data_IF_800080471669
#
_entry.id   IF_800080471669
#
_cell.length_a   1.000
_cell.length_b   1.000
_cell.length_c   1.000
_cell.angle_alpha   90.00
_cell.angle_beta   90.00
_cell.angle_gamma   90.00
#
_symmetry.space_group_name_H-M   'P 1'
#
loop_
_entity.id
_entity.type
_entity.pdbx_description
1 polymer ?
#
# COMPACT_ATOMS: atom_id res chain seq x y z
N UNK A 1 7.41 47.93 7.19
CA UNK A 1 8.62 46.96 7.77
C UNK A 1 7.66 45.90 6.81
N UNK A 2 8.91 45.51 5.46
CA UNK A 2 8.56 44.39 4.77
C UNK A 2 8.81 43.03 5.92
N UNK A 3 7.94 42.16 6.06
CA UNK A 3 8.82 41.35 6.50
C UNK A 3 8.72 39.97 5.38
N UNK A 4 10.07 39.90 5.44
CA UNK A 4 11.12 39.34 4.65
C UNK A 4 10.56 37.87 5.42
N UNK A 5 9.82 36.80 4.81
CA UNK A 5 10.04 35.51 5.01
C UNK A 5 11.46 35.05 3.93
N UNK A 6 12.21 34.88 4.55
CA UNK A 6 13.36 33.72 4.20
C UNK A 6 12.71 32.61 4.21
N UNK A 7 12.38 31.71 3.21
CA UNK A 7 12.34 30.33 3.35
C UNK A 7 13.31 29.68 3.78
N UNK A 8 12.83 28.70 5.28
CA UNK A 8 13.73 28.12 5.81
C UNK A 8 14.75 27.17 5.18
N UNK A 9 14.09 26.84 4.01
CA UNK A 9 14.88 25.44 3.16
C UNK A 9 14.71 25.75 2.04
N UNK A 10 15.91 26.93 1.48
CA UNK A 10 15.81 27.03 0.30
C UNK A 10 16.84 26.13 -0.38
N UNK A 11 15.61 25.64 -1.73
CA UNK A 11 16.34 24.31 -2.81
C UNK A 11 16.08 23.00 -2.39
N UNK A 12 15.64 22.71 -0.81
CA UNK A 12 15.57 21.54 0.11
C UNK A 12 13.81 20.71 -0.15
N UNK A 13 14.47 19.74 -0.34
CA UNK A 13 13.17 18.49 -0.80
C UNK A 13 12.62 17.99 0.91
N UNK A 14 11.12 17.83 0.39
CA UNK A 14 10.55 17.05 1.59
C UNK A 14 10.99 15.38 1.36
N UNK A 15 11.03 14.49 2.61
CA UNK A 15 10.70 13.35 2.36
C UNK A 15 10.30 13.13 3.51
N UNK A 16 9.27 11.92 3.11
CA UNK A 16 8.43 10.95 4.28
C UNK A 16 9.31 9.06 3.86
N UNK A 17 9.98 9.09 5.37
CA UNK A 17 10.31 7.62 5.31
C UNK A 17 9.25 6.81 6.32
N UNK A 18 8.71 5.76 5.76
CA UNK A 18 7.61 5.02 6.55
C UNK A 18 7.84 3.31 6.39
N UNK A 19 7.81 3.45 7.35
CA UNK A 19 7.92 1.45 7.88
C UNK A 19 6.30 0.72 8.07
N UNK A 20 5.86 -0.21 7.25
CA UNK A 20 5.01 -1.17 8.14
C UNK A 20 5.39 -1.22 9.29
N UNK A 21 4.42 -1.14 10.44
CA UNK A 21 4.20 -1.62 11.58
C UNK A 21 3.57 -2.84 11.88
N UNK A 22 4.46 -3.76 12.82
CA UNK A 22 3.90 -4.98 12.69
C UNK A 22 2.39 -5.66 13.22
N UNK A 23 1.32 -4.67 13.58
CA UNK A 23 0.21 -4.52 13.55
C UNK A 23 -0.14 -4.14 11.79
N UNK A 24 0.13 -5.54 10.98
CA UNK A 24 -0.56 -5.48 9.55
C UNK A 24 -1.84 -5.26 10.23
N UNK A 25 -2.82 -4.23 10.19
CA UNK A 25 -4.52 -4.45 11.08
C UNK A 25 -4.68 -5.72 10.10
N UNK A 26 -6.60 -6.22 10.67
CA UNK A 26 -6.80 -7.66 10.45
C UNK A 26 -7.10 -7.90 8.73
N UNK A 27 -6.42 -8.77 8.15
CA UNK A 27 -7.43 -8.54 6.80
C UNK A 27 -8.71 -9.21 6.93
N UNK A 28 -9.82 -8.42 6.41
CA UNK A 28 -10.84 -8.89 6.31
C UNK A 28 -11.41 -9.58 5.08
N UNK A 29 -12.28 -10.11 5.56
CA UNK A 29 -13.00 -10.95 3.79
C UNK A 29 -14.84 -10.61 4.07
N UNK A 30 -15.12 -10.66 3.15
CA UNK A 30 -16.59 -10.56 2.90
C UNK A 30 -16.54 -10.39 1.65
N UNK A 31 -18.00 -10.56 1.27
CA UNK A 31 -18.65 -11.24 0.28
C UNK A 31 -17.96 -10.07 -1.30
N UNK A 32 -17.89 -8.46 -1.33
CA UNK A 32 -17.18 -7.81 -1.66
C UNK A 32 -15.76 -7.82 -2.07
N UNK A 33 -14.95 -8.83 -1.36
CA UNK A 33 -13.45 -9.10 -1.80
C UNK A 33 -12.30 -9.11 0.14
N UNK A 34 -10.91 -8.83 -0.10
CA UNK A 34 -10.24 -9.33 0.87
C UNK A 34 -9.69 -7.09 1.24
N UNK A 35 -10.40 -7.38 2.30
CA UNK A 35 -9.53 -5.78 2.68
C UNK A 35 -8.11 -6.05 3.88
N UNK A 36 -7.30 -5.23 3.13
CA UNK A 36 -6.07 -5.52 3.94
C UNK A 36 -6.28 -3.75 4.51
N UNK A 37 -5.86 -3.46 5.56
CA UNK A 37 -5.23 -2.72 6.50
C UNK A 37 -4.26 -2.17 6.88
N UNK A 38 -3.26 -1.34 6.48
CA UNK A 38 -1.76 -1.28 6.32
C UNK A 38 -1.67 -0.08 7.57
N UNK A 39 -0.98 -0.22 8.69
CA UNK A 39 -0.74 0.81 9.22
C UNK A 39 1.12 0.95 9.42
N UNK A 40 1.93 2.57 8.82
CA UNK A 40 2.71 2.47 8.92
C UNK A 40 3.40 3.81 10.32
N UNK A 41 4.23 3.69 10.82
CA UNK A 41 4.78 5.17 11.24
C UNK A 41 6.22 5.51 10.72
N UNK A 42 6.67 6.57 10.79
CA UNK A 42 7.69 7.16 10.01
C UNK A 42 8.41 8.50 10.30
N UNK A 43 8.91 8.99 9.54
CA UNK A 43 9.61 10.51 9.31
C UNK A 43 9.47 11.12 9.07
N UNK A 44 9.45 12.65 8.94
CA UNK A 44 8.87 13.41 8.01
C UNK A 44 10.36 14.22 7.63
N UNK A 45 11.17 14.38 7.09
CA UNK A 45 12.60 14.51 6.80
C UNK A 45 12.56 16.22 5.55
N UNK A 46 13.63 17.01 6.00
CA UNK A 46 13.97 17.81 5.22
C UNK A 46 15.31 17.19 4.36
N UNK A 47 15.44 16.91 2.98
CA UNK A 47 16.73 16.68 2.24
C UNK A 47 17.03 17.96 1.63
N UNK A 48 18.38 18.07 2.31
CA UNK A 48 19.22 19.43 1.25
C UNK A 48 19.64 18.92 0.22
N UNK A 49 20.46 19.88 -0.52
CA UNK A 49 21.17 19.35 -1.64
C UNK A 49 22.43 18.53 -1.59
N UNK A 50 22.99 18.80 -0.03
CA UNK A 50 24.29 18.49 0.65
C UNK A 50 24.14 16.81 0.95
N UNK A 51 22.61 16.49 0.65
CA UNK A 51 22.75 15.51 1.40
C UNK A 51 22.19 15.27 3.23
N UNK A 52 22.25 16.52 3.58
CA UNK A 52 21.83 16.86 4.80
C UNK A 52 20.35 16.31 5.33
N UNK A 53 20.25 16.02 6.04
CA UNK A 53 19.30 15.33 6.58
C UNK A 53 18.35 16.28 7.78
N UNK A 54 17.26 16.91 8.41
CA UNK A 54 16.85 17.46 8.87
C UNK A 54 14.97 16.82 9.57
N UNK A 55 15.09 16.70 11.03
CA UNK A 55 14.17 15.85 11.28
C UNK A 55 13.19 16.75 11.58
N UNK A 56 12.23 16.63 10.56
CA UNK A 56 10.53 17.66 11.11
C UNK A 56 9.75 16.78 12.24
N UNK A 57 9.77 16.00 11.92
CA UNK A 57 9.07 14.69 13.36
C UNK A 57 8.37 13.76 12.61
N UNK A 58 7.54 13.03 13.72
CA UNK A 58 6.97 11.85 13.12
C UNK A 58 6.09 11.66 12.65
N UNK A 59 5.42 10.99 11.78
CA UNK A 59 4.28 10.63 11.00
C UNK A 59 3.90 9.16 11.27
N UNK A 60 2.26 8.81 10.99
CA UNK A 60 1.80 7.82 11.01
C UNK A 60 0.65 7.74 9.68
N UNK A 61 0.38 6.62 9.33
CA UNK A 61 -0.44 6.16 8.46
C UNK A 61 -0.87 5.34 8.24
N UNK A 62 -2.74 4.86 8.03
CA UNK A 62 -3.43 4.13 8.07
C UNK A 62 -3.91 4.17 6.20
N UNK A 63 -3.52 2.95 5.76
CA UNK A 63 -3.71 2.71 4.11
C UNK A 63 -5.04 1.37 4.34
N UNK A 64 -6.42 1.64 3.47
CA UNK A 64 -7.04 0.09 3.34
C UNK A 64 -7.13 0.07 1.81
N UNK A 65 -6.31 -1.28 1.57
CA UNK A 65 -6.85 -1.70 0.29
C UNK A 65 -8.00 -2.63 -0.07
N UNK A 66 -8.25 -2.66 -0.99
CA UNK A 66 -9.13 -3.92 -1.55
C UNK A 66 -8.46 -4.93 -2.98
N UNK A 67 -8.83 -5.67 -2.25
CA UNK A 67 -8.45 -6.85 -3.54
C UNK A 67 -9.87 -7.63 -3.74
N UNK A 68 -10.33 -6.69 -4.93
CA UNK A 68 -11.93 -7.04 -5.57
C UNK A 68 -11.91 -8.65 -6.50
N UNK A 69 -12.64 -9.11 -6.86
CA UNK A 69 -13.16 -10.28 -7.89
C UNK A 69 -12.31 -10.49 -9.12
N UNK A 70 -11.45 -9.27 -9.31
CA UNK A 70 -10.35 -9.34 -10.17
C UNK A 70 -9.47 -10.62 -10.16
N UNK A 71 -9.67 -11.18 -9.12
CA UNK A 71 -8.55 -12.42 -8.84
C UNK A 71 -8.75 -13.58 -9.47
N UNK A 72 -7.88 -13.61 -10.19
CA UNK A 72 -7.81 -14.84 -11.14
C UNK A 72 -6.81 -15.97 -11.26
N UNK A 73 -7.21 -17.24 -11.57
CA UNK A 73 -6.05 -17.94 -11.75
C UNK A 73 -6.03 -18.60 -12.92
N UNK A 74 -4.71 -18.77 -13.38
CA UNK A 74 -4.29 -18.93 -14.32
C UNK A 74 -2.60 -19.92 -14.73
N UNK A 75 -2.86 -20.56 -15.17
CA UNK A 75 -1.78 -21.70 -15.35
C UNK A 75 -1.12 -21.66 -13.79
N UNK A 76 -1.90 -21.64 -12.79
CA UNK A 76 -1.29 -22.28 -10.95
C UNK A 76 -0.54 -20.80 -11.02
N UNK A 77 -1.05 -19.63 -11.25
CA UNK A 77 -0.64 -18.51 -11.09
C UNK A 77 -1.64 -17.61 -10.62
N UNK A 78 -1.89 -16.57 -9.62
CA UNK A 78 -2.33 -16.32 -8.75
C UNK A 78 -2.83 -14.50 -9.29
N UNK A 79 -3.02 -14.09 -10.19
CA UNK A 79 -3.24 -12.66 -11.29
C UNK A 79 -4.69 -11.64 -10.93
N UNK A 80 -4.07 -10.43 -10.32
CA UNK A 80 -5.68 -9.34 -10.08
C UNK A 80 -4.97 -8.25 -10.10
N UNK A 81 -6.10 -6.98 -9.46
CA UNK A 81 -5.75 -5.93 -9.39
C UNK A 81 -6.12 -5.18 -7.81
N UNK A 82 -5.17 -4.75 -7.35
CA UNK A 82 -5.52 -4.08 -6.16
C UNK A 82 -6.13 -2.72 -5.94
N UNK A 83 -7.00 -2.20 -5.39
CA UNK A 83 -7.72 -0.92 -5.28
C UNK A 83 -7.47 0.12 -4.03
N UNK A 84 -7.13 0.93 -4.01
CA UNK A 84 -6.98 1.58 -2.76
C UNK A 84 -8.60 2.19 -2.55
N UNK A 85 -8.76 1.75 -1.07
CA UNK A 85 -9.85 2.38 -0.97
C UNK A 85 -9.84 3.99 -0.43
N UNK A 86 -9.21 3.84 1.07
CA UNK A 86 -8.70 5.09 1.84
C UNK A 86 -7.34 4.85 1.95
N UNK A 87 -6.58 6.36 2.38
CA UNK A 87 -5.24 6.51 3.28
C UNK A 87 -5.43 7.74 3.67
N UNK A 88 -4.50 7.27 5.22
CA UNK A 88 -4.84 8.55 5.98
C UNK A 88 -3.48 8.73 6.73
N UNK A 89 -2.87 10.14 6.69
CA UNK A 89 -1.65 10.26 7.17
C UNK A 89 -1.99 11.23 8.51
N UNK A 90 -1.47 11.32 9.27
CA UNK A 90 -1.31 12.07 10.72
C UNK A 90 0.07 12.42 11.08
N UNK A 91 0.14 13.67 11.52
CA UNK A 91 1.73 14.12 12.21
C UNK A 91 1.73 13.55 13.94
N UNK A 92 2.30 12.80 14.60
CA UNK A 92 2.26 12.25 15.45
C UNK A 92 3.16 13.16 16.69
N UNK A 93 4.11 13.93 15.88
CA UNK A 93 5.19 14.67 16.33
C UNK A 93 5.56 15.95 15.86
N UNK A 94 5.87 16.85 15.87
CA UNK A 94 6.61 17.79 14.90
C UNK A 94 7.45 19.17 15.63
N UNK A 95 9.07 18.90 15.00
CA UNK A 95 9.85 19.90 15.75
C UNK A 95 9.65 21.03 15.35
N UNK A 96 8.64 21.91 14.01
CA UNK A 96 8.72 22.98 13.60
C UNK A 96 7.00 23.51 13.92
N UNK A 97 6.49 22.90 14.87
CA UNK A 97 5.39 23.36 15.02
C UNK A 97 4.09 22.23 14.27
N UNK A 98 2.84 22.95 14.08
CA UNK A 98 1.65 22.53 13.54
C UNK A 98 1.64 22.46 11.81
N UNK A 99 1.57 21.42 11.22
CA UNK A 99 1.34 21.26 10.03
C UNK A 99 -0.12 21.74 9.48
N UNK A 100 0.17 22.01 8.25
CA UNK A 100 -1.49 21.98 7.48
C UNK A 100 -1.48 20.48 6.86
N UNK A 101 -2.11 19.64 7.59
CA UNK A 101 -2.55 18.11 7.80
C UNK A 101 -3.26 17.80 6.16
N UNK A 102 -3.98 19.03 5.51
CA UNK A 102 -4.74 18.46 4.05
C UNK A 102 -3.37 18.53 2.96
N UNK A 103 -2.32 19.25 3.42
CA UNK A 103 -1.59 19.35 1.71
C UNK A 103 -0.51 18.09 2.14
N UNK A 104 -0.21 17.49 3.07
CA UNK A 104 0.43 16.49 3.74
C UNK A 104 -0.28 15.12 3.51
N UNK A 105 -1.50 15.12 3.24
CA UNK A 105 -2.32 14.23 2.98
C UNK A 105 -2.35 14.35 1.01
N UNK A 106 -2.91 15.15 1.17
CA UNK A 106 -3.02 15.26 -0.45
C UNK A 106 -1.36 14.44 -1.08
N UNK A 107 -0.66 14.79 -0.77
CA UNK A 107 0.76 14.67 -1.05
C UNK A 107 1.44 12.61 -0.97
N UNK A 108 0.90 12.66 0.30
CA UNK A 108 0.79 11.15 0.97
C UNK A 108 0.06 10.11 -0.29
N UNK A 109 -1.14 11.12 -0.03
CA UNK A 109 -1.73 9.90 -0.85
C UNK A 109 -1.72 9.55 -2.41
N UNK A 110 -0.97 10.91 -2.99
CA UNK A 110 -0.59 11.09 -4.34
C UNK A 110 0.66 9.74 -4.10
N UNK A 111 1.28 9.77 -3.83
CA UNK A 111 2.79 9.11 -3.22
C UNK A 111 1.98 7.26 -3.24
N UNK A 112 1.24 7.20 -2.17
CA UNK A 112 0.79 5.92 -2.66
C UNK A 112 -0.50 5.28 -3.43
N UNK A 113 -0.92 6.06 -4.08
CA UNK A 113 -1.68 5.87 -5.35
C UNK A 113 -0.41 5.68 -6.58
N UNK A 114 0.48 6.17 -6.61
CA UNK A 114 2.06 6.03 -7.21
C UNK A 114 2.59 4.62 -6.86
N UNK A 115 2.70 4.19 -5.62
CA UNK A 115 3.35 2.73 -5.63
C UNK A 115 2.40 1.67 -5.84
N UNK A 116 0.95 2.05 -5.32
CA UNK A 116 -0.44 0.72 -6.21
C UNK A 116 -0.36 0.67 -7.15
N UNK A 117 -0.02 1.79 -8.48
CA UNK A 117 -0.41 1.49 -9.75
C UNK A 117 1.04 1.28 -10.10
N UNK A 118 2.31 1.49 -9.75
CA UNK A 118 3.60 1.68 -10.54
C UNK A 118 4.21 0.21 -9.85
N UNK A 119 3.66 0.16 -8.63
CA UNK A 119 4.63 -1.64 -7.94
C UNK A 119 3.64 -2.44 -7.92
N UNK A 120 2.71 -2.69 -7.31
CA UNK A 120 1.61 -3.27 -6.74
C UNK A 120 0.73 -4.13 -7.68
N UNK A 121 0.25 -3.81 -8.52
CA UNK A 121 -0.64 -3.77 -9.24
C UNK A 121 0.11 -4.63 -10.86
N UNK A 122 1.22 -3.95 -11.02
CA UNK A 122 2.14 -4.72 -11.74
C UNK A 122 2.43 -6.01 -11.77
N UNK A 123 2.59 -5.97 -10.70
CA UNK A 123 3.34 -7.23 -10.06
C UNK A 123 2.12 -8.35 -9.24
N UNK A 124 0.68 -7.93 -9.40
CA UNK A 124 -0.05 -8.94 -8.89
C UNK A 124 -0.99 -9.26 -10.59
N UNK A 125 -0.46 -8.47 -11.83
CA UNK A 125 -1.12 -8.30 -13.16
C UNK A 125 0.05 -9.38 -13.69
N UNK A 126 1.17 -9.43 -13.70
CA UNK A 126 2.08 -10.77 -13.51
C UNK A 126 1.97 -11.54 -13.01
N UNK A 127 1.33 -11.54 -11.67
CA UNK A 127 0.97 -13.21 -11.02
C UNK A 127 1.94 -13.57 -10.12
N UNK A 128 1.27 -14.16 -8.85
CA UNK A 128 1.76 -15.22 -7.89
C UNK A 128 2.22 -16.28 -8.15
N UNK A 129 2.90 -16.93 -7.99
CA UNK A 129 2.96 -18.31 -8.55
C UNK A 129 1.69 -19.12 -7.06
N UNK A 130 1.13 -19.51 -7.11
CA UNK A 130 0.42 -20.73 -6.26
C UNK A 130 1.83 -22.02 -5.72
N UNK A 131 1.14 -22.60 -4.60
CA UNK A 131 1.96 -23.53 -4.40
C UNK A 131 1.52 -24.75 -5.34
N UNK A 132 2.74 -25.44 -6.15
CA UNK A 132 2.78 -26.41 -7.25
C UNK A 132 2.44 -27.73 -6.34
N UNK A 133 1.39 -28.65 -6.40
CA UNK A 133 1.39 -29.72 -5.92
C UNK A 133 1.94 -30.75 -6.91
N UNK A 134 2.81 -31.51 -6.80
CA UNK A 134 3.17 -32.37 -7.97
C UNK A 134 2.53 -32.85 -8.56
N UNK A 135 2.66 -33.28 -10.07
CA UNK A 135 1.64 -34.24 -10.87
C UNK A 135 -0.19 -33.16 -10.74
N UNK A 136 0.13 -32.63 -10.29
CA UNK A 136 -1.37 -31.64 -10.45
C UNK A 136 -1.18 -30.32 -11.02
N UNK A 137 -2.28 -30.17 -11.75
CA UNK A 137 -2.52 -28.90 -12.56
C UNK A 137 -4.11 -28.28 -12.21
N UNK A 138 -4.03 -27.07 -11.52
CA UNK A 138 -5.38 -26.39 -11.27
C UNK A 138 -5.97 -26.02 -13.27
N UNK A 139 -7.23 -26.75 -13.22
CA UNK A 139 -8.02 -26.30 -14.56
C UNK A 139 -9.48 -25.39 -13.91
N UNK A 140 -10.24 -24.88 -14.82
CA UNK A 140 -11.01 -24.11 -14.42
C UNK A 140 -11.59 -23.39 -13.23
N UNK A 141 -10.25 -22.89 -12.76
CA UNK A 141 -10.27 -22.28 -11.20
C UNK A 141 -11.09 -21.05 -11.50
N UNK A 142 -11.96 -21.25 -10.49
CA UNK A 142 -12.82 -19.46 -9.95
C UNK A 142 -12.36 -19.40 -8.68
N UNK A 143 -12.17 -18.13 -8.74
CA UNK A 143 -12.44 -17.28 -7.03
C UNK A 143 -13.22 -16.67 -6.81
N UNK A 144 -13.88 -16.86 -5.10
CA UNK A 144 -15.29 -16.30 -4.68
C UNK A 144 -15.39 -15.83 -3.46
N UNK A 145 -15.68 -14.53 -3.35
CA UNK A 145 -15.91 -14.21 -1.46
C UNK A 145 -17.11 -14.57 -0.97
N UNK A 146 -17.02 -14.86 0.36
CA UNK A 146 -17.86 -14.81 1.17
C UNK A 146 -17.80 -14.14 2.59
N UNK A 147 -18.60 -13.90 3.44
CA UNK A 147 -18.26 -13.53 4.97
C UNK A 147 -16.99 -14.53 6.06
N UNK A 148 -15.80 -13.72 6.00
CA UNK A 148 -14.56 -14.57 6.80
C UNK A 148 -13.84 -15.22 5.73
N UNK A 149 -14.27 -15.48 4.15
CA UNK A 149 -14.19 -17.10 3.67
C UNK A 149 -13.65 -16.75 2.24
N UNK A 150 -12.81 -16.96 1.85
CA UNK A 150 -11.74 -16.98 0.16
C UNK A 150 -12.35 -17.83 0.00
N UNK A 151 -13.37 -18.35 -1.29
CA UNK A 151 -12.87 -19.79 -1.51
C UNK A 151 -12.76 -19.93 -2.84
N UNK A 152 -11.56 -20.69 -2.68
CA UNK A 152 -11.15 -21.54 -4.34
C UNK A 152 -11.84 -22.85 -5.20
N UNK A 153 -12.30 -22.51 -6.13
CA UNK A 153 -12.95 -23.68 -6.81
C UNK A 153 -12.31 -24.08 -8.08
N UNK A 154 -11.37 -25.33 -8.24
CA UNK A 154 -10.90 -25.63 -9.12
C UNK A 154 -11.13 -27.22 -9.36
N UNK A 155 -10.73 -27.68 -11.02
CA UNK A 155 -10.83 -28.87 -11.70
C UNK A 155 -8.98 -29.22 -11.09
N UNK A 156 -9.03 -30.57 -11.02
CA UNK A 156 -7.51 -30.95 -11.08
C UNK A 156 -6.93 -31.96 -12.12
N UNK A 157 -6.19 -31.54 -12.91
CA UNK A 157 -5.98 -32.74 -14.01
C UNK A 157 -4.23 -33.66 -13.18
N UNK A 158 -4.55 -34.66 -13.23
CA UNK A 158 -3.35 -35.82 -12.91
C UNK A 158 -2.79 -35.48 -13.92
N UNK A 159 -1.21 -35.25 -14.04
CA UNK A 159 -0.09 -35.45 -15.42
C UNK A 159 0.84 -36.85 -14.76
N UNK A 160 0.13 -38.27 -14.59
CA UNK A 160 0.48 -39.05 -14.61
C UNK A 160 2.16 -39.76 -15.46
#
# INVERSE_FOLDING_TARGET
MVSTYSTPFPGASLQFESNATAAVAPIAVNSSGVFATLRTNGTLEVLFPDQTRYDLGDIGSETVVLLEDSFRIENNTLRGEAKLISTHFSVIYSSIGPFTKYLLNLVWRDGVFGVMNGIINPLLKKGIPLPAIEHVALQNSSISFADDEVILCSDFVLSL
#
